data_IF_608695539879
#
_entry.id   IF_608695539879
#
_cell.length_a   1.000
_cell.length_b   1.000
_cell.length_c   1.000
_cell.angle_alpha   90.00
_cell.angle_beta   90.00
_cell.angle_gamma   90.00
#
_symmetry.space_group_name_H-M   'P 1'
#
loop_
_entity.id
_entity.type
_entity.pdbx_description
1 polymer ?
#
# COMPACT_ATOMS: atom_id res chain seq x y z
N UNK A 1 31.28 -16.63 34.78
CA UNK A 1 29.79 -16.66 34.16
C UNK A 1 29.17 -15.49 34.68
N UNK A 2 29.28 -14.02 33.93
CA UNK A 2 29.40 -13.13 34.16
C UNK A 2 28.89 -12.17 32.82
N UNK A 3 28.97 -13.17 32.04
CA UNK A 3 29.12 -11.76 30.59
C UNK A 3 27.69 -11.64 29.79
N UNK A 4 26.55 -12.71 29.98
CA UNK A 4 25.54 -12.71 29.15
C UNK A 4 24.50 -11.66 29.44
N UNK A 5 24.71 -11.02 30.72
CA UNK A 5 23.87 -9.87 31.19
C UNK A 5 23.92 -8.25 30.22
N UNK A 6 25.21 -8.15 30.28
CA UNK A 6 25.77 -6.93 29.57
C UNK A 6 25.40 -6.83 27.83
N UNK A 7 25.74 -7.61 27.95
CA UNK A 7 25.41 -8.08 26.02
C UNK A 7 23.68 -7.96 25.86
N UNK A 8 22.79 -8.28 26.60
CA UNK A 8 21.66 -8.22 26.67
C UNK A 8 21.26 -6.38 26.75
N UNK A 9 21.97 -5.94 27.41
CA UNK A 9 21.74 -4.64 28.02
C UNK A 9 21.61 -3.62 26.28
N UNK A 10 22.92 -3.76 26.37
CA UNK A 10 23.76 -3.12 24.76
C UNK A 10 22.37 -3.01 24.03
N UNK A 11 22.27 -4.49 23.48
CA UNK A 11 21.51 -4.48 22.88
C UNK A 11 20.23 -4.10 22.75
N UNK A 12 19.40 -4.14 23.71
CA UNK A 12 18.08 -3.39 23.92
C UNK A 12 18.33 -1.80 24.23
N UNK A 13 19.59 -1.25 24.35
CA UNK A 13 19.65 -0.04 24.38
C UNK A 13 20.02 0.59 22.93
N UNK A 14 20.68 -0.25 22.18
CA UNK A 14 20.87 -0.15 20.42
C UNK A 14 19.32 -0.15 19.88
N UNK A 15 18.47 -0.99 19.81
CA UNK A 15 17.11 -1.46 19.46
C UNK A 15 15.93 -0.02 19.92
N UNK A 16 16.27 0.57 21.22
CA UNK A 16 15.48 2.00 21.55
C UNK A 16 15.85 3.24 21.22
N UNK A 17 17.00 3.15 20.37
CA UNK A 17 18.03 4.14 19.91
C UNK A 17 17.87 3.81 17.98
N UNK A 18 17.67 2.93 17.72
CA UNK A 18 17.09 2.84 16.03
C UNK A 18 15.92 3.30 15.79
N UNK A 19 14.95 2.95 17.10
CA UNK A 19 13.66 2.75 17.01
C UNK A 19 13.23 4.57 16.68
N UNK A 20 14.10 5.09 17.91
CA UNK A 20 14.15 6.31 18.18
C UNK A 20 14.24 7.44 16.44
N UNK A 21 15.74 6.79 16.37
CA UNK A 21 16.01 7.65 15.08
C UNK A 21 15.13 7.49 13.74
N UNK A 22 14.34 6.33 13.65
CA UNK A 22 13.99 5.69 12.34
C UNK A 22 12.38 6.64 12.56
N UNK A 23 11.58 6.95 13.72
CA UNK A 23 11.04 7.76 14.25
C UNK A 23 10.77 9.01 13.84
N UNK A 24 12.40 9.89 13.78
CA UNK A 24 12.48 11.41 14.00
C UNK A 24 12.86 11.32 12.53
N UNK A 25 13.65 10.11 11.75
CA UNK A 25 13.72 10.27 10.15
C UNK A 25 12.80 10.31 9.82
N UNK A 26 11.49 9.29 9.60
CA UNK A 26 10.04 9.48 9.50
C UNK A 26 9.54 10.65 9.56
N UNK A 27 9.64 11.27 10.51
CA UNK A 27 9.16 12.59 11.07
C UNK A 27 9.82 13.47 10.35
N UNK A 28 10.90 13.88 9.89
CA UNK A 28 11.69 14.83 8.96
C UNK A 28 11.42 14.37 7.89
N UNK A 29 11.21 13.36 7.22
CA UNK A 29 10.63 13.44 6.17
C UNK A 29 9.16 13.63 5.42
N UNK A 30 8.28 13.44 6.64
CA UNK A 30 6.70 13.86 6.49
C UNK A 30 6.80 15.37 6.68
N UNK A 31 7.76 16.23 7.63
CA UNK A 31 7.81 17.37 7.45
C UNK A 31 8.24 18.22 6.26
N UNK A 32 9.19 17.64 5.75
CA UNK A 32 9.49 17.60 4.55
C UNK A 32 9.00 17.65 3.36
N UNK A 33 8.31 16.88 2.88
CA UNK A 33 7.31 16.51 2.01
C UNK A 33 5.87 16.97 2.28
N UNK A 34 5.37 17.27 3.27
CA UNK A 34 3.69 18.46 3.70
C UNK A 34 3.97 19.57 3.47
N UNK A 35 5.74 20.42 3.40
CA UNK A 35 5.81 21.89 3.27
C UNK A 35 5.35 22.00 2.27
N UNK A 36 5.56 21.04 0.28
CA UNK A 36 5.67 21.74 -0.87
C UNK A 36 4.71 21.23 -1.63
N UNK A 37 3.83 20.20 -1.23
CA UNK A 37 3.24 19.81 -1.75
C UNK A 37 1.46 19.83 -1.75
N UNK A 38 0.98 21.13 -2.57
CA UNK A 38 -0.26 21.38 -2.92
C UNK A 38 -0.49 20.74 -4.36
N UNK A 39 -0.74 19.36 -4.85
CA UNK A 39 -1.51 19.05 -5.83
C UNK A 39 -2.50 18.92 -6.35
N UNK A 40 -3.16 19.49 -7.58
CA UNK A 40 -4.53 19.44 -8.19
C UNK A 40 -5.55 18.65 -7.42
N UNK A 41 -4.69 16.95 -7.04
CA UNK A 41 -5.57 16.13 -7.43
C UNK A 41 -6.13 16.41 -5.92
N UNK A 42 -5.84 16.93 -4.80
CA UNK A 42 -6.38 16.97 -3.73
C UNK A 42 -7.42 17.53 -3.29
N UNK A 43 -7.67 18.46 -4.21
CA UNK A 43 -9.33 19.48 -3.93
C UNK A 43 -9.96 18.31 -5.15
N UNK A 44 -9.67 17.57 -6.30
CA UNK A 44 -10.70 16.18 -6.91
C UNK A 44 -11.06 15.56 -5.72
N UNK A 45 -10.45 15.18 -4.89
CA UNK A 45 -10.03 14.39 -3.27
C UNK A 45 -11.27 14.68 -2.23
N UNK A 46 -10.71 16.03 -2.10
CA UNK A 46 -11.97 16.47 -1.00
C UNK A 46 -13.23 16.89 -1.36
N UNK A 47 -13.24 17.36 -2.93
CA UNK A 47 -14.73 17.79 -3.48
C UNK A 47 -15.54 16.14 -4.14
N UNK A 48 -14.57 15.17 -4.00
CA UNK A 48 -15.24 13.75 -4.42
C UNK A 48 -15.90 13.40 -2.65
N UNK A 49 -14.93 13.92 -1.78
CA UNK A 49 -15.57 13.42 -0.20
C UNK A 49 -16.92 14.24 0.29
N UNK A 50 -16.91 15.58 0.05
CA UNK A 50 -17.69 16.06 -0.02
C UNK A 50 -18.98 16.13 -0.67
N UNK A 51 -19.11 15.85 -2.05
CA UNK A 51 -20.44 15.39 -2.33
C UNK A 51 -20.64 14.19 -2.00
N UNK A 52 -20.29 13.29 -2.03
CA UNK A 52 -20.70 11.51 -1.23
C UNK A 52 -21.47 11.55 -0.09
N UNK A 53 -20.76 12.44 0.52
CA UNK A 53 -21.51 13.30 1.86
C UNK A 53 -22.83 13.62 1.81
N UNK A 54 -22.80 14.44 0.61
CA UNK A 54 -24.09 15.62 0.24
C UNK A 54 -25.20 14.99 -0.78
N UNK A 55 -25.13 13.89 -1.63
CA UNK A 55 -25.36 13.17 -2.46
C UNK A 55 -25.54 11.90 -2.27
N UNK A 56 -24.96 11.37 -1.81
CA UNK A 56 -24.59 9.88 -2.10
C UNK A 56 -23.40 9.68 -3.15
N UNK A 57 -23.70 8.13 -3.76
CA UNK A 57 -22.44 7.78 -4.39
C UNK A 57 -22.98 8.29 -5.89
N UNK A 58 -21.94 8.70 -6.99
CA UNK A 58 -22.47 9.31 -8.40
C UNK A 58 -22.00 7.83 -8.75
N UNK A 59 -23.21 7.80 -10.49
CA UNK A 59 -23.17 7.00 -11.36
C UNK A 59 -22.83 7.61 -12.62
N UNK A 60 -23.19 9.02 -12.49
CA UNK A 60 -22.52 9.94 -13.44
C UNK A 60 -21.85 10.81 -13.24
N UNK A 61 -20.73 11.35 -13.62
CA UNK A 61 -19.58 12.49 -13.12
C UNK A 61 -20.36 13.92 -13.22
N UNK A 62 -20.21 14.13 -11.91
CA UNK A 62 -21.23 15.66 -11.59
C UNK A 62 -20.23 16.49 -11.54
N UNK A 63 -18.88 16.38 -11.88
CA UNK A 63 -17.58 17.77 -12.41
C UNK A 63 -17.92 18.00 -14.06
N UNK A 64 -18.18 16.93 -15.11
CA UNK A 64 -17.85 16.76 -16.13
C UNK A 64 -18.79 17.36 -16.84
N UNK A 65 -18.71 18.16 -17.50
CA UNK A 65 -19.82 18.66 -18.20
C UNK A 65 -20.72 18.12 -19.58
N UNK A 66 -19.82 17.28 -19.94
CA UNK A 66 -20.54 16.24 -20.96
C UNK A 66 -21.08 15.32 -20.28
N UNK A 67 -20.90 14.66 -19.09
CA UNK A 67 -21.39 13.76 -18.31
C UNK A 67 -20.60 12.24 -18.28
N UNK A 68 -21.08 11.30 -18.31
CA UNK A 68 -20.68 10.20 -18.31
C UNK A 68 -20.42 8.98 -17.34
N UNK A 69 -20.50 7.65 -17.16
CA UNK A 69 -20.41 6.69 -16.02
C UNK A 69 -19.24 7.11 -15.64
N UNK A 70 -19.16 7.13 -13.72
CA UNK A 70 -17.99 7.17 -13.48
C UNK A 70 -18.14 6.37 -12.06
N UNK A 71 -16.84 5.68 -11.70
CA UNK A 71 -16.56 5.05 -10.25
C UNK A 71 -15.60 5.91 -10.07
N UNK A 72 -16.06 6.11 -8.66
CA UNK A 72 -15.18 7.05 -7.94
C UNK A 72 -14.10 6.25 -7.05
N UNK A 73 -13.02 5.77 -7.71
CA UNK A 73 -12.06 4.71 -7.45
C UNK A 73 -11.97 4.90 -5.76
N UNK A 74 -11.34 6.27 -5.13
CA UNK A 74 -10.80 6.32 -4.26
C UNK A 74 -12.08 6.56 -3.13
N UNK A 75 -13.02 6.34 -3.19
CA UNK A 75 -14.01 6.98 -2.45
C UNK A 75 -14.06 7.36 -1.25
N UNK A 76 -13.56 6.36 -0.39
CA UNK A 76 -13.31 6.03 0.79
C UNK A 76 -12.25 6.97 1.64
N UNK A 77 -10.98 6.87 0.93
CA UNK A 77 -10.16 7.89 1.13
C UNK A 77 -10.87 9.16 1.02
N UNK A 78 -11.66 9.40 0.35
CA UNK A 78 -11.88 11.15 -0.25
C UNK A 78 -12.88 11.46 0.54
N UNK A 79 -13.46 10.79 1.29
CA UNK A 79 -14.98 10.74 1.99
C UNK A 79 -14.04 10.90 3.43
N UNK A 80 -12.57 10.35 3.90
CA UNK A 80 -12.23 10.72 5.10
C UNK A 80 -11.45 11.54 5.00
N UNK A 81 -10.60 12.22 4.02
CA UNK A 81 -9.90 12.94 3.74
C UNK A 81 -10.99 14.18 4.26
N UNK A 82 -11.97 14.58 3.32
CA UNK A 82 -12.88 15.79 3.34
C UNK A 82 -13.28 15.96 4.98
N UNK A 83 -13.58 14.77 5.61
CA UNK A 83 -13.95 14.88 6.93
C UNK A 83 -12.74 15.36 7.93
N UNK A 84 -11.50 14.70 7.72
CA UNK A 84 -10.40 15.17 8.18
C UNK A 84 -10.00 16.62 7.76
N UNK A 85 -10.30 16.80 6.83
CA UNK A 85 -9.87 18.52 6.65
C UNK A 85 -11.36 19.70 7.52
N UNK A 86 -12.45 19.15 7.41
CA UNK A 86 -13.45 19.81 7.52
C UNK A 86 -13.46 19.79 9.39
N UNK A 87 -12.80 19.07 10.31
CA UNK A 87 -12.50 19.48 11.38
C UNK A 87 -11.78 19.95 12.31
N UNK A 88 -10.93 20.59 11.27
CA UNK A 88 -10.01 21.83 10.98
C UNK A 88 -9.55 22.61 10.36
N UNK A 89 -9.96 22.40 9.19
CA UNK A 89 -9.91 23.75 8.38
C UNK A 89 -8.80 23.67 7.62
N UNK A 90 -8.09 22.59 8.06
CA UNK A 90 -6.23 22.85 7.65
C UNK A 90 -6.34 21.36 7.06
N UNK A 91 -4.63 20.79 6.62
CA UNK A 91 -4.48 19.66 6.27
C UNK A 91 -3.66 19.31 6.98
N UNK A 92 -3.77 19.80 8.53
CA UNK A 92 -2.80 19.32 9.50
C UNK A 92 -3.44 17.69 9.78
N UNK A 93 -4.67 17.08 10.04
CA UNK A 93 -5.52 15.62 10.03
C UNK A 93 -5.06 15.52 9.04
N UNK A 94 -5.40 15.19 7.98
CA UNK A 94 -5.30 14.99 6.48
C UNK A 94 -3.82 14.35 6.15
N UNK A 95 -2.91 15.41 6.55
CA UNK A 95 -1.22 14.78 6.70
C UNK A 95 -0.68 13.78 7.93
N UNK A 96 -1.43 14.27 8.69
CA UNK A 96 -1.28 12.44 10.17
C UNK A 96 -1.89 11.36 9.57
N UNK A 97 -2.71 11.27 9.00
CA UNK A 97 -3.48 10.24 8.01
C UNK A 97 -2.49 9.31 7.38
N UNK A 98 -2.36 10.52 6.12
CA UNK A 98 -0.87 9.86 5.45
C UNK A 98 0.48 9.49 6.02
N UNK A 99 0.79 10.20 6.88
CA UNK A 99 2.17 9.88 8.05
C UNK A 99 1.98 8.54 8.63
N UNK A 100 0.47 8.11 8.98
CA UNK A 100 0.48 7.22 9.96
C UNK A 100 0.64 5.88 8.89
N UNK A 101 -0.22 5.88 7.55
CA UNK A 101 0.31 4.84 6.41
C UNK A 101 1.95 5.07 6.33
N UNK A 102 2.54 6.06 5.84
CA UNK A 102 4.08 5.78 5.66
C UNK A 102 4.27 5.38 6.64
N UNK A 103 3.92 5.59 8.43
CA UNK A 103 4.34 4.86 9.62
C UNK A 103 4.55 3.14 8.85
N UNK A 104 3.49 2.93 9.04
CA UNK A 104 3.01 1.33 9.14
C UNK A 104 3.63 0.82 7.77
N UNK A 105 4.12 0.90 6.91
CA UNK A 105 5.05 0.81 5.60
C UNK A 105 6.57 0.64 6.40
N UNK A 106 6.82 1.71 7.00
CA UNK A 106 8.04 1.56 7.79
C UNK A 106 8.30 0.43 8.77
N UNK A 107 7.09 0.45 9.62
CA UNK A 107 7.19 -0.74 10.58
C UNK A 107 6.73 -2.34 10.08
N UNK A 108 6.33 -1.74 8.96
CA UNK A 108 6.17 -3.65 8.03
C UNK A 108 7.38 -3.64 7.73
N UNK A 109 8.11 -3.33 6.82
CA UNK A 109 9.46 -3.30 6.23
C UNK A 109 10.19 -3.93 7.35
N UNK A 110 10.78 -3.01 8.88
CA UNK A 110 11.48 -3.35 9.82
C UNK A 110 10.96 -4.95 10.07
N UNK A 111 9.51 -5.24 10.21
CA UNK A 111 8.93 -6.66 11.11
C UNK A 111 9.56 -7.87 9.95
N UNK A 112 9.57 -7.58 8.85
CA UNK A 112 9.52 -8.22 7.67
C UNK A 112 11.17 -8.28 7.48
N UNK A 113 12.16 -7.89 7.61
CA UNK A 113 13.15 -8.12 7.48
C UNK A 113 13.83 -8.67 9.19
N UNK A 114 12.99 -8.21 10.15
CA UNK A 114 13.18 -8.99 11.41
C UNK A 114 12.59 -10.54 11.32
N UNK A 115 12.23 -10.88 10.38
CA UNK A 115 11.59 -12.56 10.05
C UNK A 115 12.73 -13.19 9.82
N UNK A 116 13.44 -12.24 8.39
CA UNK A 116 14.68 -13.16 7.95
C UNK A 116 15.55 -12.93 8.67
N UNK A 117 16.28 -11.74 9.52
CA UNK A 117 17.37 -11.64 10.16
C UNK A 117 17.07 -11.21 11.28
N UNK A 118 18.25 -11.85 12.49
CA UNK A 118 17.69 -11.13 14.14
C UNK A 118 18.41 -9.99 14.15
N UNK A 119 19.57 -9.79 12.84
CA UNK A 119 20.32 -8.61 12.80
C UNK A 119 19.05 -7.02 12.86
N UNK A 120 19.81 -6.61 13.62
CA UNK A 120 18.68 -5.14 14.44
C UNK A 120 19.28 -4.24 13.63
N UNK A 121 20.78 -4.03 12.84
CA UNK A 121 20.95 -3.80 11.61
C UNK A 121 20.73 -3.57 10.50
N UNK A 122 20.10 -5.13 9.94
CA UNK A 122 19.31 -5.28 8.97
C UNK A 122 18.05 -4.75 9.26
N UNK A 123 17.20 -4.97 9.62
CA UNK A 123 16.04 -4.43 9.95
C UNK A 123 16.12 -3.21 9.85
N UNK A 124 16.79 -2.16 10.79
CA UNK A 124 16.90 -1.12 10.78
C UNK A 124 17.25 -0.48 9.29
N UNK A 125 18.11 -1.06 8.19
CA UNK A 125 18.74 -0.41 6.99
C UNK A 125 17.51 -0.50 5.50
N UNK A 126 16.42 -1.80 6.30
CA UNK A 126 15.46 -1.44 5.44
C UNK A 126 14.36 -0.86 5.94
N UNK A 127 14.26 -0.32 7.38
CA UNK A 127 13.11 0.78 7.43
C UNK A 127 13.84 2.29 6.68
N UNK A 128 14.81 2.53 6.87
CA UNK A 128 15.87 3.54 6.67
C UNK A 128 15.99 3.27 4.74
N UNK A 129 15.22 2.65 3.83
CA UNK A 129 15.58 2.14 2.76
C UNK A 129 13.70 2.65 2.37
N UNK A 130 12.72 1.91 3.42
CA UNK A 130 11.38 2.64 2.93
C UNK A 130 11.27 3.84 2.94
N UNK A 131 11.62 4.48 4.05
CA UNK A 131 11.71 5.95 4.67
C UNK A 131 12.84 6.91 3.29
N UNK A 132 13.53 6.59 2.83
CA UNK A 132 14.31 7.13 1.60
C UNK A 132 13.05 6.79 0.52
N UNK A 133 12.66 5.80 0.32
CA UNK A 133 11.66 5.41 -0.87
C UNK A 133 10.60 6.23 -0.80
N UNK A 134 9.85 6.31 0.77
CA UNK A 134 8.44 7.15 0.37
C UNK A 134 8.53 8.47 0.33
N UNK A 135 10.14 9.43 0.99
CA UNK A 135 10.18 10.26 1.15
C UNK A 135 10.43 10.94 -0.53
N UNK A 136 11.17 9.89 -1.49
CA UNK A 136 11.99 10.27 -2.51
C UNK A 136 10.33 10.36 -3.75
N UNK A 137 9.02 9.50 -3.22
CA UNK A 137 7.92 9.45 -4.46
C UNK A 137 7.04 10.49 -3.55
N UNK A 138 6.46 11.02 -4.75
CA UNK A 138 5.18 11.47 -4.66
C UNK A 138 3.81 11.25 -3.55
N UNK A 139 4.52 10.08 -2.98
CA UNK A 139 2.85 9.49 -2.58
C UNK A 139 2.75 10.03 -0.81
N UNK A 140 3.98 10.52 -0.64
CA UNK A 140 3.38 11.51 0.73
C UNK A 140 2.54 12.57 0.46
N UNK A 141 1.83 13.13 -0.84
CA UNK A 141 0.81 13.77 -0.82
C UNK A 141 -0.56 13.03 -0.50
N UNK A 142 -1.87 14.08 -0.52
CA UNK A 142 -2.98 13.41 0.22
C UNK A 142 -3.45 12.41 -1.10
N UNK A 143 -2.60 11.58 -1.35
CA UNK A 143 -2.92 10.53 -2.56
C UNK A 143 -3.19 9.00 -1.79
N UNK A 144 -4.01 8.27 -2.35
CA UNK A 144 -4.67 6.98 -1.56
C UNK A 144 -3.35 6.14 -1.35
N UNK A 145 -2.56 6.04 -2.93
CA UNK A 145 -1.64 5.42 -3.05
C UNK A 145 -0.69 4.66 -1.52
N UNK A 146 -0.01 5.81 -0.97
CA UNK A 146 0.31 5.41 0.73
C UNK A 146 -0.38 4.37 1.39
N UNK A 147 -1.67 4.17 1.20
CA UNK A 147 -2.36 3.56 1.80
C UNK A 147 -2.12 1.98 1.15
N UNK A 148 -2.48 2.07 0.04
CA UNK A 148 -2.65 0.82 -0.87
C UNK A 148 -0.82 0.41 -0.75
N UNK A 149 0.02 0.97 -0.39
CA UNK A 149 1.60 0.46 -0.47
C UNK A 149 2.00 -0.17 1.10
N UNK A 150 1.06 0.44 1.62
CA UNK A 150 1.32 0.33 3.43
C UNK A 150 0.50 -1.23 3.79
N UNK A 151 -0.80 -1.30 3.06
CA UNK A 151 -1.63 -2.54 3.39
C UNK A 151 -0.46 -3.65 2.21
N UNK A 152 -0.54 -3.47 1.19
CA UNK A 152 0.20 -4.48 0.62
C UNK A 152 1.46 -4.59 1.16
N UNK A 153 2.32 -3.81 2.03
CA UNK A 153 3.28 -4.23 2.81
C UNK A 153 3.19 -5.41 4.24
N UNK A 154 2.05 -5.00 4.71
CA UNK A 154 1.06 -5.64 5.54
C UNK A 154 0.62 -7.02 5.45
N UNK A 155 -0.18 -6.86 4.32
CA UNK A 155 -0.48 -8.23 3.65
C UNK A 155 1.07 -9.14 3.40
N UNK A 156 2.05 -8.70 2.40
CA UNK A 156 2.95 -9.05 2.41
C UNK A 156 3.91 -10.09 4.16
N UNK A 157 3.87 -9.16 5.06
CA UNK A 157 3.94 -9.41 6.28
C UNK A 157 3.29 -10.77 6.70
N UNK A 158 1.97 -10.78 6.12
CA UNK A 158 0.76 -11.86 7.07
C UNK A 158 1.50 -12.90 6.28
N UNK A 159 1.80 -13.12 5.00
CA UNK A 159 1.90 -14.79 4.37
C UNK A 159 3.46 -14.77 4.92
N UNK A 160 4.63 -13.66 4.73
CA UNK A 160 5.76 -14.14 5.49
C UNK A 160 5.38 -14.98 6.62
N UNK A 161 4.57 -14.43 7.73
CA UNK A 161 4.23 -15.23 9.28
C UNK A 161 3.42 -16.34 8.88
N UNK A 162 2.63 -16.53 7.74
CA UNK A 162 2.33 -18.10 7.63
C UNK A 162 3.02 -18.85 7.26
N UNK A 163 4.22 -18.39 6.20
CA UNK A 163 5.62 -19.64 5.91
C UNK A 163 6.03 -19.78 6.97
N UNK A 164 6.56 -19.00 7.82
CA UNK A 164 7.00 -19.69 9.07
C UNK A 164 5.89 -20.34 9.85
N UNK A 165 4.69 -20.28 10.71
CA UNK A 165 4.19 -20.65 11.51
C UNK A 165 3.43 -21.78 11.37
N UNK A 166 2.65 -21.78 9.62
CA UNK A 166 1.87 -22.83 9.30
C UNK A 166 0.48 -22.08 9.84
N UNK A 167 0.31 -20.90 10.15
CA UNK A 167 -0.96 -20.25 11.04
C UNK A 167 -1.83 -20.03 9.92
N UNK A 168 -2.36 -20.34 10.04
CA UNK A 168 -3.83 -19.83 8.63
C UNK A 168 -4.59 -18.74 9.35
N UNK A 169 -4.41 -18.14 10.43
CA UNK A 169 -4.95 -17.04 11.24
C UNK A 169 -4.23 -15.40 10.58
N UNK A 170 -3.14 -15.70 9.84
CA UNK A 170 -2.40 -14.67 9.52
C UNK A 170 -3.01 -14.38 7.85
N UNK A 171 -3.50 -15.88 6.98
CA UNK A 171 -4.18 -15.66 5.83
C UNK A 171 -5.58 -15.11 5.67
N UNK A 172 -6.17 -15.46 6.94
CA UNK A 172 -7.46 -15.13 7.51
C UNK A 172 -7.40 -13.42 7.25
N UNK A 173 -6.60 -12.72 7.46
CA UNK A 173 -6.64 -11.06 7.59
C UNK A 173 -6.45 -10.70 6.34
N UNK A 174 -6.11 -11.24 5.62
CA UNK A 174 -5.45 -10.83 3.87
C UNK A 174 -7.00 -10.22 3.03
N UNK A 175 -7.50 -10.64 3.42
CA UNK A 175 -9.04 -10.48 2.84
C UNK A 175 -9.55 -9.23 3.51
N UNK A 176 -9.21 -9.39 4.32
CA UNK A 176 -9.77 -7.91 5.52
C UNK A 176 -9.10 -6.57 4.89
N UNK A 177 -7.65 -6.99 4.83
CA UNK A 177 -6.79 -6.00 4.08
C UNK A 177 -7.20 -5.66 2.89
N UNK A 178 -7.26 -6.79 1.81
CA UNK A 178 -7.75 -6.53 1.14
C UNK A 178 -9.16 -5.85 0.61
N UNK A 179 -10.00 -5.90 1.07
CA UNK A 179 -11.48 -5.37 1.65
C UNK A 179 -11.49 -3.46 1.60
N UNK A 180 -10.41 -3.46 3.00
CA UNK A 180 -9.81 -2.27 3.48
C UNK A 180 -9.69 -1.25 2.12
N UNK A 181 -8.05 -1.89 1.85
CA UNK A 181 -7.27 -1.38 0.41
C UNK A 181 -8.33 -1.25 -0.71
N UNK A 182 -9.28 -2.05 -1.32
CA UNK A 182 -10.17 -1.65 -2.84
C UNK A 182 -11.11 -0.57 -2.44
N UNK A 183 -11.79 -0.39 -1.20
CA UNK A 183 -12.02 0.77 -0.92
C UNK A 183 -11.44 2.15 -0.73
N UNK A 184 -10.29 2.22 0.07
CA UNK A 184 -9.18 3.23 -0.45
C UNK A 184 -8.56 3.31 -1.56
N UNK A 185 -8.76 2.59 -2.49
CA UNK A 185 -8.02 2.81 -3.66
C UNK A 185 -7.85 1.54 -4.23
N UNK A 186 -9.12 1.61 -5.57
CA UNK A 186 -9.50 0.18 -5.92
C UNK A 186 -8.67 0.05 -7.22
N UNK A 187 -8.15 1.12 -7.93
CA UNK A 187 -6.55 0.71 -8.92
C UNK A 187 -5.45 0.10 -8.69
N UNK A 188 -4.91 0.61 -7.35
CA UNK A 188 -4.24 -0.10 -6.78
C UNK A 188 -4.04 -1.06 -5.58
N UNK A 189 -5.45 -1.81 -5.06
CA UNK A 189 -5.14 -2.29 -4.04
C UNK A 189 -4.89 -3.63 -4.79
N UNK A 190 -5.20 -4.03 -5.71
CA UNK A 190 -4.43 -4.86 -6.56
C UNK A 190 -3.17 -5.81 -6.25
N UNK A 191 -2.88 -4.40 -5.87
CA UNK A 191 -1.49 -4.82 -5.38
C UNK A 191 -1.21 -5.80 -4.21
N UNK A 192 -2.53 -5.93 -3.37
CA UNK A 192 -2.51 -6.83 -1.80
C UNK A 192 -2.26 -8.07 -2.30
N UNK A 193 -2.54 -8.42 -3.33
CA UNK A 193 -2.49 -10.01 -4.06
C UNK A 193 -1.48 -10.50 -4.85
N UNK A 194 -1.22 -9.21 -5.67
CA UNK A 194 0.13 -9.47 -6.44
C UNK A 194 1.41 -9.74 -5.93
N UNK A 195 1.84 -8.18 -5.02
CA UNK A 195 2.98 -8.99 -4.45
C UNK A 195 3.14 -9.87 -3.92
N UNK A 196 2.23 -9.93 -2.53
CA UNK A 196 2.18 -11.09 -1.50
C UNK A 196 2.38 -12.53 -2.58
N UNK A 197 1.22 -12.68 -3.71
CA UNK A 197 1.30 -13.75 -4.53
C UNK A 197 2.52 -14.25 -5.08
N UNK A 198 3.57 -13.74 -5.52
CA UNK A 198 4.69 -13.89 -5.90
C UNK A 198 5.39 -14.58 -5.20
N UNK A 199 5.36 -14.23 -3.68
CA UNK A 199 5.74 -14.92 -2.26
C UNK A 199 4.86 -16.34 -2.03
N UNK A 200 3.80 -16.21 -1.97
CA UNK A 200 2.77 -17.50 -2.00
C UNK A 200 3.66 -18.45 -3.16
N UNK A 201 3.40 -18.30 -4.22
CA UNK A 201 4.21 -19.05 -5.71
C UNK A 201 5.38 -19.59 -4.78
N UNK A 202 6.37 -18.76 -4.68
CA UNK A 202 7.71 -18.93 -3.87
C UNK A 202 7.97 -19.84 -2.90
N UNK A 203 6.94 -19.66 -2.20
CA UNK A 203 6.91 -20.70 -0.91
C UNK A 203 6.36 -22.37 -1.09
N UNK A 204 5.47 -22.07 -2.37
CA UNK A 204 4.83 -23.44 -2.56
C UNK A 204 5.49 -24.42 -3.66
N UNK A 205 6.44 -23.37 -4.24
CA UNK A 205 7.59 -24.30 -4.98
C UNK A 205 8.82 -24.35 -3.99
N UNK A 206 8.99 -24.07 -3.39
CA UNK A 206 10.28 -24.16 -1.93
C UNK A 206 9.38 -25.14 -1.15
N UNK A 207 8.50 -25.89 -0.67
CA UNK A 207 7.99 -26.70 0.19
C UNK A 207 7.52 -27.80 -0.99
N UNK A 208 7.58 -27.98 -2.31
CA UNK A 208 7.40 -29.20 -3.30
C UNK A 208 8.81 -29.70 -3.47
N UNK A 209 9.90 -28.34 -3.94
CA UNK A 209 11.30 -29.28 -3.70
C UNK A 209 11.75 -29.75 -2.29
N UNK A 210 11.78 -29.04 -1.23
CA UNK A 210 12.44 -29.66 0.33
C UNK A 210 11.42 -30.72 0.59
N UNK A 211 10.36 -30.91 0.76
CA UNK A 211 9.62 -31.66 1.66
C UNK A 211 9.17 -32.70 0.94
N UNK A 212 9.15 -32.75 -0.35
CA UNK A 212 8.82 -33.89 -1.70
C UNK A 212 7.36 -34.35 -0.72
N UNK A 213 6.55 -33.84 -0.39
CA UNK A 213 5.11 -33.93 0.22
C UNK A 213 4.10 -33.83 0.00
N UNK A 214 3.64 -34.34 -1.49
CA UNK A 214 2.16 -33.70 -2.13
C UNK A 214 1.60 -33.35 -1.20
N UNK A 215 1.11 -34.12 -0.40
CA UNK A 215 0.30 -33.50 0.96
C UNK A 215 0.44 -32.23 1.28
N UNK A 216 1.58 -32.08 1.85
CA UNK A 216 1.97 -30.65 2.28
C UNK A 216 1.86 -29.76 1.10
N UNK A 217 2.33 -30.41 0.41
CA UNK A 217 2.33 -28.92 -1.25
C UNK A 217 0.80 -28.47 -0.95
N UNK A 218 -0.10 -29.56 -1.36
CA UNK A 218 -1.46 -29.50 -2.01
C UNK A 218 -2.43 -28.28 -0.69
N UNK A 219 -1.62 -28.75 0.77
CA UNK A 219 -2.76 -27.98 1.78
C UNK A 219 -2.00 -26.78 1.54
N UNK A 220 -1.17 -26.04 1.54
CA UNK A 220 -0.13 -25.03 1.03
C UNK A 220 -0.59 -23.58 0.02
N UNK A 221 -0.88 -24.89 -1.09
CA UNK A 221 -1.52 -24.75 -2.40
C UNK A 221 -2.95 -24.01 -2.50
N UNK A 222 -3.81 -25.02 -1.69
CA UNK A 222 -5.22 -24.63 -0.89
C UNK A 222 -5.50 -23.63 -0.27
N UNK A 223 -4.54 -23.45 0.82
CA UNK A 223 -4.85 -22.40 1.85
C UNK A 223 -4.80 -20.80 1.09
N UNK A 224 -3.44 -21.21 -0.01
CA UNK A 224 -3.25 -19.69 -0.53
C UNK A 224 -4.32 -18.95 -1.63
N UNK A 225 -4.79 -20.33 -2.75
CA UNK A 225 -6.66 -20.43 -3.45
C UNK A 225 -7.09 -19.95 -2.71
N UNK A 226 -7.28 -20.08 -1.20
CA UNK A 226 -8.43 -19.58 -0.73
C UNK A 226 -8.35 -18.31 -0.04
N UNK A 227 -7.73 -17.92 0.29
CA UNK A 227 -7.36 -16.68 0.24
C UNK A 227 -7.22 -15.62 -0.60
N UNK A 228 -6.86 -15.98 -1.76
CA UNK A 228 -6.89 -15.26 -2.97
C UNK A 228 -8.52 -14.99 -3.16
N UNK A 229 -9.15 -16.09 -3.36
CA UNK A 229 -10.10 -16.33 -3.79
C UNK A 229 -11.13 -15.26 -3.05
N UNK A 230 -11.06 -15.61 -1.40
CA UNK A 230 -11.91 -14.84 -0.77
C UNK A 230 -11.90 -13.21 -1.06
N UNK A 231 -10.56 -12.80 -1.12
CA UNK A 231 -9.93 -11.47 -1.10
C UNK A 231 -10.69 -11.29 -2.50
N UNK A 232 -10.70 -11.74 -3.45
CA UNK A 232 -11.32 -11.27 -5.06
C UNK A 232 -12.86 -11.07 -4.46
N UNK A 233 -13.29 -11.76 -3.71
CA UNK A 233 -14.58 -11.49 -3.35
C UNK A 233 -14.92 -10.44 -2.22
N UNK A 234 -14.03 -10.14 -1.89
CA UNK A 234 -13.98 -8.88 -1.06
C UNK A 234 -14.29 -7.45 -2.07
N UNK A 235 -13.20 -7.25 -2.83
CA UNK A 235 -13.53 -6.03 -3.61
C UNK A 235 -14.90 -5.97 -4.02
N UNK A 236 -16.08 -6.83 -4.31
CA UNK A 236 -17.08 -6.57 -4.81
C UNK A 236 -17.80 -5.90 -3.74
N UNK A 237 -17.43 -5.84 -2.43
CA UNK A 237 -17.96 -4.88 -1.26
C UNK A 237 -17.29 -3.87 -0.95
N UNK A 238 -17.83 -2.82 -2.41
CA UNK A 238 -17.82 -1.58 -2.53
C UNK A 238 -19.70 -0.69 -3.00
N UNK A 239 -19.52 0.55 -2.80
CA UNK A 239 -20.39 0.64 -3.18
C UNK A 239 -21.21 0.66 -4.76
N UNK A 240 -20.07 0.64 -5.76
CA UNK A 240 -20.67 0.20 -7.06
C UNK A 240 -20.36 -1.63 -7.24
N UNK A 241 -20.16 -2.66 -6.21
CA UNK A 241 -20.42 -3.82 -6.73
C UNK A 241 -19.22 -4.17 -7.82
N UNK A 242 -19.87 -4.47 -8.58
CA UNK A 242 -19.00 -5.34 -9.61
C UNK A 242 -18.52 -4.12 -10.69
N UNK A 243 -19.32 -2.97 -11.01
CA UNK A 243 -18.43 -2.02 -11.49
C UNK A 243 -17.14 -1.85 -10.65
N UNK A 244 -17.16 -1.65 -9.58
CA UNK A 244 -16.05 -1.02 -8.82
C UNK A 244 -15.15 -2.01 -9.43
N UNK A 245 -15.57 -3.68 -9.14
CA UNK A 245 -14.48 -4.74 -8.85
C UNK A 245 -13.48 -4.66 -10.39
N UNK A 246 -14.53 -4.31 -11.47
CA UNK A 246 -13.90 -4.42 -12.55
C UNK A 246 -13.51 -2.73 -13.14
N UNK A 247 -13.15 -2.13 -12.38
CA UNK A 247 -12.54 -0.56 -12.72
C UNK A 247 -11.69 -0.71 -13.30
N UNK A 248 -10.80 -1.44 -12.89
CA UNK A 248 -8.92 -1.23 -13.42
C UNK A 248 -8.79 -2.09 -14.52
N UNK A 249 -9.90 -2.94 -14.83
CA UNK A 249 -10.12 -3.87 -16.70
C UNK A 249 -10.91 -2.97 -17.26
N UNK A 250 -11.83 -2.26 -17.21
CA UNK A 250 -12.65 -1.53 -17.66
C UNK A 250 -11.35 0.10 -17.87
N UNK A 251 -11.02 0.46 -17.41
CA UNK A 251 -9.80 1.52 -17.66
C UNK A 251 -8.68 1.50 -18.21
N UNK A 252 -7.96 0.16 -17.98
CA UNK A 252 -7.16 -0.27 -19.47
C UNK A 252 -7.35 -0.76 -20.49
N UNK A 253 -8.77 -0.49 -20.79
CA UNK A 253 -9.36 -0.89 -22.04
C UNK A 253 -9.43 0.50 -23.06
N UNK A 254 -9.27 1.58 -22.06
CA UNK A 254 -9.88 3.13 -23.08
C UNK A 254 -8.25 3.47 -23.22
N UNK A 255 -7.95 3.40 -24.65
CA UNK A 255 -6.70 3.67 -25.31
C UNK A 255 -6.53 5.36 -24.97
N UNK A 256 -7.57 6.22 -24.79
CA UNK A 256 -7.29 7.42 -24.65
C UNK A 256 -6.77 8.17 -23.77
N UNK A 257 -6.91 7.10 -22.48
CA UNK A 257 -6.05 7.48 -21.25
C UNK A 257 -5.05 7.19 -20.95
N UNK A 258 -4.42 6.09 -21.57
CA UNK A 258 -3.34 5.62 -21.77
C UNK A 258 -2.07 6.65 -22.36
N UNK A 259 -2.68 7.33 -23.33
CA UNK A 259 -1.83 8.39 -24.15
C UNK A 259 -1.87 9.74 -23.65
N UNK A 260 -2.62 9.80 -22.75
CA UNK A 260 -2.62 11.29 -21.63
C UNK A 260 -2.50 11.46 -19.96
N UNK A 261 -2.45 10.00 -19.38
CA UNK A 261 -1.87 10.15 -18.70
C UNK A 261 -0.11 9.39 -18.30
N UNK A 262 0.68 10.49 -17.52
CA UNK A 262 1.71 9.66 -17.77
C UNK A 262 2.23 8.49 -16.65
N UNK A 263 1.58 9.00 -16.09
CA UNK A 263 1.82 7.51 -14.89
C UNK A 263 0.89 5.92 -15.72
N UNK A 264 0.53 5.64 -16.97
CA UNK A 264 -0.04 5.08 -17.80
C UNK A 264 0.66 5.05 -19.01
N UNK A 265 1.62 5.47 -19.08
CA UNK A 265 2.54 5.30 -20.75
C UNK A 265 3.29 4.16 -20.30
N UNK A 266 4.03 3.66 -21.47
CA UNK A 266 4.65 2.35 -21.46
C UNK A 266 6.17 3.37 -21.28
N UNK A 267 6.89 2.74 -20.22
CA UNK A 267 8.28 3.22 -20.48
C UNK A 267 9.44 2.96 -21.27
N UNK A 268 9.21 2.59 -22.08
CA UNK A 268 9.83 3.00 -23.58
C UNK A 268 9.62 4.22 -24.21
N UNK A 269 9.06 4.82 -24.68
CA UNK A 269 8.12 6.19 -24.61
C UNK A 269 8.45 6.69 -24.41
N UNK A 270 8.52 6.71 -22.66
CA UNK A 270 9.00 7.84 -22.27
C UNK A 270 10.69 7.88 -21.67
N UNK A 271 11.10 7.20 -22.38
CA UNK A 271 13.15 7.21 -22.51
C UNK A 271 13.06 7.87 -23.80
N UNK A 272 12.66 8.07 -24.59
CA UNK A 272 12.32 8.47 -26.21
C UNK A 272 12.26 9.72 -26.26
N UNK A 273 11.27 10.00 -25.24
CA UNK A 273 10.78 12.08 -25.40
C UNK A 273 11.90 12.75 -24.87
N UNK A 274 12.81 12.30 -24.40
CA UNK A 274 13.59 12.98 -24.21
C UNK A 274 13.51 13.49 -22.76
N UNK A 275 12.38 13.35 -21.78
CA UNK A 275 12.32 13.90 -20.77
C UNK A 275 13.02 13.07 -19.68
N UNK A 276 14.31 12.84 -18.99
CA UNK A 276 14.48 12.56 -18.24
C UNK A 276 14.67 12.63 -17.04
N UNK A 277 13.97 13.56 -16.75
CA UNK A 277 13.24 13.61 -15.34
C UNK A 277 12.56 12.66 -15.05
N UNK A 278 11.41 12.41 -16.00
CA UNK A 278 10.13 11.22 -15.65
C UNK A 278 10.57 9.58 -15.48
N UNK A 279 12.15 9.98 -16.58
CA UNK A 279 12.70 8.11 -16.26
C UNK A 279 13.31 7.76 -14.88
N UNK A 280 13.89 8.82 -14.13
CA UNK A 280 14.28 8.63 -13.11
C UNK A 280 13.28 8.74 -12.20
N UNK A 281 12.21 9.24 -11.80
CA UNK A 281 11.22 9.48 -11.05
C UNK A 281 9.96 8.09 -11.02
N UNK A 282 10.35 7.66 -12.37
CA UNK A 282 9.53 5.98 -12.79
C UNK A 282 10.31 4.60 -12.27
N UNK A 283 11.84 4.82 -12.03
CA UNK A 283 12.51 3.67 -11.53
C UNK A 283 12.70 3.77 -10.50
N UNK A 284 12.37 4.89 -9.07
CA UNK A 284 12.79 4.98 -7.83
C UNK A 284 10.97 4.62 -7.17
#
# INVERSE_FOLDING_TARGET
MTDSTDDRSGKKTLDVVLAAALALGLSLACLFAGAGAYNNDQWFILENGRWILENGFPREDPFHVWGGSIVVENWLWSVVMYIAWNVTGSPVIPAMIVWSFGGLIVFTAWRISKEFSDSVMSASLSALFAIIMIAGSLNMVMRPSVASLALTMSALLMVVKYAKTGSRRYLAIIPLIMLLAFNLHMSMSWLVILVPGVFMLSHAITEAILTKSSRRVSLVVVDYAVTVMASVIMTTLNPYGLDGSMFLLKSAGIADYRNQIFELMPLVPLFDSGNTYYSITAMI
#
